data_IF_264891915593
#
_entry.id   IF_264891915593
#
_cell.length_a   1.000
_cell.length_b   1.000
_cell.length_c   1.000
_cell.angle_alpha   90.00
_cell.angle_beta   90.00
_cell.angle_gamma   90.00
#
_symmetry.space_group_name_H-M   'P 1'
#
loop_
_entity.id
_entity.type
_entity.pdbx_description
1 polymer ?
#
# COMPACT_ATOMS: atom_id res chain seq x y z
N UNK A 1 -116.62 67.11 -2.47
CA UNK A 1 -117.11 66.24 -1.05
C UNK A 1 -115.70 66.04 -1.02
N UNK A 2 -114.98 65.99 -0.45
CA UNK A 2 -114.22 65.17 0.85
C UNK A 2 -113.77 64.09 0.65
N UNK A 3 -112.54 63.87 1.11
CA UNK A 3 -111.52 64.30 2.23
C UNK A 3 -110.48 63.46 2.18
N UNK A 4 -109.58 63.93 2.66
CA UNK A 4 -108.11 63.12 3.73
C UNK A 4 -107.92 62.12 3.57
N UNK A 5 -106.58 61.52 3.75
CA UNK A 5 -106.23 61.43 5.19
C UNK A 5 -104.99 60.47 4.35
N UNK A 6 -103.85 60.84 4.92
CA UNK A 6 -103.09 60.69 5.96
C UNK A 6 -102.22 59.40 5.55
N UNK A 7 -100.68 59.72 5.46
CA UNK A 7 -99.70 58.92 5.54
C UNK A 7 -99.25 58.43 6.83
N UNK A 8 -99.05 56.90 7.03
CA UNK A 8 -98.37 56.70 8.16
C UNK A 8 -96.73 56.21 7.45
N UNK A 9 -96.00 56.96 8.14
CA UNK A 9 -94.17 56.45 8.03
C UNK A 9 -93.96 55.31 8.72
N UNK A 10 -94.34 54.31 8.41
CA UNK A 10 -93.57 53.12 8.91
C UNK A 10 -91.86 53.15 9.33
N UNK A 11 -91.83 53.76 10.32
CA UNK A 11 -90.15 52.87 10.84
C UNK A 11 -89.87 51.70 10.59
N UNK A 12 -89.43 51.57 10.61
CA UNK A 12 -88.18 50.27 9.99
C UNK A 12 -87.48 50.04 11.08
N UNK A 13 -88.21 49.12 12.14
CA UNK A 13 -86.85 48.65 12.98
C UNK A 13 -86.12 47.82 12.20
N UNK A 14 -84.56 47.98 12.56
CA UNK A 14 -83.63 46.57 12.14
C UNK A 14 -83.19 46.00 13.48
N UNK A 15 -83.70 44.81 14.08
CA UNK A 15 -82.68 44.27 15.10
C UNK A 15 -81.36 44.29 14.82
N UNK A 16 -80.90 44.50 15.69
CA UNK A 16 -79.15 44.61 16.13
C UNK A 16 -79.05 42.99 16.08
N UNK A 17 -78.61 42.42 15.25
CA UNK A 17 -78.01 40.47 15.90
C UNK A 17 -76.38 40.89 15.79
N UNK A 18 -76.17 40.24 16.89
CA UNK A 18 -74.10 40.11 17.33
C UNK A 18 -74.17 38.91 15.91
N UNK A 19 -73.16 39.43 15.00
CA UNK A 19 -72.74 38.77 13.94
C UNK A 19 -71.10 38.76 14.24
N UNK A 20 -70.89 37.22 14.76
CA UNK A 20 -68.96 37.26 14.75
C UNK A 20 -68.91 37.40 12.95
N UNK A 21 -67.81 38.40 13.09
CA UNK A 21 -67.47 38.92 11.63
C UNK A 21 -66.21 37.96 11.30
N UNK A 22 -66.07 36.89 10.79
CA UNK A 22 -65.00 36.66 9.95
C UNK A 22 -64.03 37.27 9.51
N UNK A 23 -63.22 37.98 9.69
CA UNK A 23 -62.34 38.02 8.55
C UNK A 23 -61.44 36.68 7.56
N UNK A 24 -61.19 36.73 7.00
CA UNK A 24 -60.49 35.49 6.28
C UNK A 24 -59.66 36.00 4.55
N UNK A 25 -58.99 36.26 5.02
CA UNK A 25 -57.57 36.29 4.02
C UNK A 25 -57.33 35.27 3.30
N UNK A 26 -57.89 35.64 1.74
CA UNK A 26 -57.06 34.77 0.54
C UNK A 26 -56.04 34.51 0.38
N UNK A 27 -54.89 33.42 0.59
CA UNK A 27 -53.49 33.45 0.19
C UNK A 27 -53.51 32.31 -0.84
N UNK A 28 -52.50 33.10 -2.13
CA UNK A 28 -52.56 31.14 -3.17
C UNK A 28 -51.19 31.17 -3.01
N UNK A 29 -50.68 30.35 -2.68
CA UNK A 29 -49.38 29.86 -2.61
C UNK A 29 -48.90 28.56 -3.45
N UNK A 30 -47.49 28.42 -4.46
CA UNK A 30 -47.00 27.82 -4.53
C UNK A 30 -46.67 26.23 -3.68
N UNK A 31 -46.82 25.51 -3.64
CA UNK A 31 -46.42 24.43 -2.63
C UNK A 31 -45.41 23.46 -3.67
N UNK A 32 -43.76 23.29 -3.03
CA UNK A 32 -42.92 22.92 -3.60
C UNK A 32 -42.01 22.21 -2.85
N UNK A 33 -41.39 21.28 -3.27
CA UNK A 33 -40.81 20.50 -2.26
C UNK A 33 -39.40 20.85 -1.71
N UNK A 34 -39.30 20.55 -0.33
CA UNK A 34 -38.31 21.12 0.55
C UNK A 34 -36.97 21.26 0.03
N UNK A 35 -36.59 19.94 -0.71
CA UNK A 35 -35.44 19.84 -1.26
C UNK A 35 -35.44 19.05 -2.36
N UNK A 36 -34.37 19.75 -3.40
CA UNK A 36 -34.90 18.18 -4.76
C UNK A 36 -33.33 18.68 -4.94
N UNK A 37 -32.72 16.92 -5.56
CA UNK A 37 -31.36 16.40 -5.20
C UNK A 37 -31.66 16.05 -7.54
N UNK A 38 -30.34 16.48 -8.22
CA UNK A 38 -30.37 15.81 -9.33
C UNK A 38 -29.39 14.89 -8.84
N UNK A 39 -29.71 13.82 -9.99
CA UNK A 39 -28.74 12.86 -9.88
C UNK A 39 -28.40 12.76 -11.19
N UNK A 40 -26.81 12.19 -11.68
CA UNK A 40 -25.80 12.46 -12.48
C UNK A 40 -24.64 11.07 -12.18
N UNK A 41 -24.51 10.78 -13.14
CA UNK A 41 -23.19 9.67 -13.23
C UNK A 41 -21.77 10.38 -13.81
N UNK A 42 -20.80 10.10 -13.35
CA UNK A 42 -19.35 10.59 -13.76
C UNK A 42 -18.53 9.46 -14.48
N UNK A 43 -19.19 9.22 -15.77
CA UNK A 43 -19.17 8.33 -16.53
C UNK A 43 -19.45 8.79 -17.66
N UNK A 44 -18.97 9.01 -18.99
CA UNK A 44 -19.77 9.52 -20.20
C UNK A 44 -18.92 8.57 -21.34
N UNK A 45 -20.00 8.32 -22.55
CA UNK A 45 -19.84 7.72 -23.66
C UNK A 45 -20.49 6.30 -23.65
N UNK A 46 -21.24 5.79 -22.46
CA UNK A 46 -21.60 4.35 -22.01
C UNK A 46 -23.08 4.27 -21.98
N UNK A 47 -22.93 3.14 -22.82
CA UNK A 47 -24.88 2.69 -22.85
C UNK A 47 -25.68 2.45 -22.06
N UNK A 48 -26.92 3.02 -21.75
CA UNK A 48 -27.56 2.50 -20.41
C UNK A 48 -27.99 0.85 -20.70
N UNK A 49 -27.53 0.12 -20.11
CA UNK A 49 -27.87 -1.15 -19.53
C UNK A 49 -29.13 -1.59 -19.07
N UNK A 50 -30.09 -0.49 -18.00
CA UNK A 50 -30.60 -1.34 -17.21
C UNK A 50 -31.34 0.24 -16.37
N UNK A 51 -32.44 0.38 -16.62
CA UNK A 51 -33.13 1.42 -15.51
C UNK A 51 -34.27 0.94 -14.51
N UNK A 52 -34.16 0.84 -13.26
CA UNK A 52 -34.69 0.15 -12.20
C UNK A 52 -35.69 0.74 -11.49
N UNK A 53 -35.87 2.21 -12.15
CA UNK A 53 -37.11 2.99 -10.96
C UNK A 53 -37.72 4.10 -12.55
N UNK A 54 -39.01 3.90 -11.77
CA UNK A 54 -40.08 5.16 -12.52
C UNK A 54 -40.69 6.14 -12.38
N UNK A 55 -39.98 7.29 -13.21
CA UNK A 55 -41.29 8.32 -12.58
C UNK A 55 -42.48 8.14 -11.54
N UNK A 56 -42.21 8.69 -10.62
CA UNK A 56 -43.05 8.61 -9.64
C UNK A 56 -42.88 7.55 -8.86
N UNK A 57 -41.84 6.86 -8.88
CA UNK A 57 -41.23 5.93 -7.45
C UNK A 57 -40.64 6.24 -6.25
N UNK A 58 -40.51 5.70 -5.15
CA UNK A 58 -39.94 6.14 -4.08
C UNK A 58 -39.04 5.52 -3.98
N UNK A 59 -37.80 6.29 -3.62
CA UNK A 59 -36.74 5.58 -3.72
C UNK A 59 -35.67 6.10 -2.16
N UNK A 60 -35.14 4.83 -1.51
CA UNK A 60 -34.30 5.30 -0.56
C UNK A 60 -32.82 5.69 -1.11
N UNK A 61 -32.02 6.49 -0.18
CA UNK A 61 -30.61 6.16 -0.01
C UNK A 61 -29.71 5.13 -0.39
N UNK A 62 -29.00 5.04 -1.76
CA UNK A 62 -28.40 3.68 -2.19
C UNK A 62 -29.24 2.77 -2.75
N UNK A 63 -30.24 3.00 -3.06
CA UNK A 63 -31.28 2.18 -4.47
C UNK A 63 -30.76 2.59 -5.31
N UNK A 64 -30.63 1.86 -6.60
CA UNK A 64 -29.94 1.58 -7.79
C UNK A 64 -31.10 2.39 -8.32
N UNK A 65 -30.57 3.46 -9.10
CA UNK A 65 -31.76 3.94 -10.07
C UNK A 65 -31.35 3.70 -11.74
N UNK A 66 -30.02 3.49 -12.21
CA UNK A 66 -29.80 2.92 -13.34
C UNK A 66 -28.57 2.28 -13.25
N UNK A 67 -28.24 1.68 -14.44
CA UNK A 67 -26.65 0.62 -14.68
C UNK A 67 -26.30 0.82 -16.28
N UNK A 68 -25.04 1.36 -16.33
CA UNK A 68 -24.75 1.55 -17.71
C UNK A 68 -23.58 0.21 -18.24
N UNK A 69 -23.56 -0.15 -19.23
CA UNK A 69 -22.57 -1.10 -19.42
C UNK A 69 -21.49 -1.21 -18.98
N UNK A 70 -20.75 -2.10 -18.77
CA UNK A 70 -19.87 -2.57 -17.74
C UNK A 70 -19.36 -3.60 -17.81
N UNK A 71 -19.06 -4.56 -19.48
CA UNK A 71 -18.72 -5.07 -19.70
C UNK A 71 -17.17 -5.10 -19.89
N UNK A 72 -16.81 -4.21 -20.35
CA UNK A 72 -15.35 -3.88 -20.75
C UNK A 72 -14.55 -3.47 -19.52
N UNK A 73 -15.70 -2.67 -18.99
CA UNK A 73 -14.54 -2.15 -17.25
C UNK A 73 -14.28 -3.57 -16.21
N UNK A 74 -15.55 -4.12 -16.83
CA UNK A 74 -15.23 -6.29 -16.09
C UNK A 74 -14.37 -6.57 -16.74
N UNK A 75 -14.20 -6.78 -17.79
CA UNK A 75 -12.37 -7.39 -18.11
C UNK A 75 -12.00 -6.54 -17.66
N UNK A 76 -11.47 -5.00 -17.46
CA UNK A 76 -10.01 -4.30 -17.48
C UNK A 76 -9.98 -4.61 -15.81
N UNK A 77 -11.10 -4.74 -14.42
CA UNK A 77 -10.59 -5.46 -13.69
C UNK A 77 -10.13 -6.85 -13.53
N UNK A 78 -10.63 -7.80 -14.53
CA UNK A 78 -9.93 -8.65 -14.27
C UNK A 78 -8.79 -8.90 -14.83
N UNK A 79 -8.21 -8.42 -15.76
CA UNK A 79 -7.07 -7.89 -16.21
C UNK A 79 -5.90 -7.34 -14.85
N UNK A 80 -6.51 -6.42 -14.50
CA UNK A 80 -5.53 -5.77 -13.17
C UNK A 80 -5.17 -6.53 -12.37
N UNK A 81 -6.57 -7.64 -11.94
CA UNK A 81 -6.24 -8.89 -10.84
C UNK A 81 -5.42 -9.88 -10.95
N UNK A 82 -5.24 -9.77 -12.58
CA UNK A 82 -4.11 -10.96 -13.31
C UNK A 82 -3.00 -10.27 -13.05
N UNK A 83 -2.64 -9.06 -13.23
CA UNK A 83 -1.56 -8.27 -13.23
C UNK A 83 -0.83 -8.51 -11.86
N UNK A 84 -1.82 -8.24 -10.56
CA UNK A 84 -1.84 -8.30 -9.24
C UNK A 84 -1.25 -9.73 -9.12
N UNK A 85 -1.83 -10.71 -9.28
CA UNK A 85 -1.42 -12.12 -8.97
C UNK A 85 0.13 -11.96 -9.79
N UNK A 86 0.25 -12.00 -11.24
CA UNK A 86 1.62 -12.16 -11.88
C UNK A 86 2.92 -11.16 -10.82
N UNK A 87 2.17 -9.92 -10.59
CA UNK A 87 3.16 -9.02 -9.65
C UNK A 87 3.85 -9.99 -8.18
N UNK A 88 2.35 -10.33 -7.66
CA UNK A 88 2.72 -11.27 -6.18
C UNK A 88 3.69 -12.30 -6.59
N UNK A 89 3.50 -13.08 -7.66
CA UNK A 89 3.78 -14.34 -7.93
C UNK A 89 5.55 -14.20 -7.94
N UNK A 90 5.73 -13.20 -9.71
CA UNK A 90 6.98 -13.08 -10.17
C UNK A 90 8.36 -12.06 -8.77
N UNK A 91 7.48 -11.67 -8.08
CA UNK A 91 8.39 -10.79 -7.19
C UNK A 91 8.70 -11.66 -6.30
N UNK A 92 7.59 -12.80 -5.26
CA UNK A 92 8.07 -13.54 -4.45
C UNK A 92 8.96 -14.53 -4.75
N UNK A 93 9.03 -14.93 -6.29
CA UNK A 93 10.64 -15.88 -6.89
C UNK A 93 11.69 -14.71 -6.91
N UNK A 94 11.72 -14.07 -6.93
CA UNK A 94 12.79 -13.32 -6.84
C UNK A 94 13.45 -12.65 -5.41
N UNK A 95 12.43 -13.08 -4.63
CA UNK A 95 12.88 -12.90 -3.02
C UNK A 95 13.26 -14.66 -2.69
N UNK A 96 13.21 -15.08 -3.27
CA UNK A 96 13.13 -16.79 -2.85
C UNK A 96 14.77 -16.58 -3.25
N UNK A 97 14.82 -16.20 -4.69
CA UNK A 97 15.92 -16.33 -5.23
C UNK A 97 17.09 -15.50 -4.67
N UNK A 98 16.63 -14.81 -4.10
CA UNK A 98 17.91 -13.59 -3.81
C UNK A 98 18.14 -14.50 -2.24
N UNK A 99 17.10 -14.88 -1.62
CA UNK A 99 17.27 -15.31 -0.18
C UNK A 99 18.13 -16.57 -0.27
N UNK A 100 18.21 -17.18 -1.86
CA UNK A 100 18.99 -18.43 -1.31
C UNK A 100 20.89 -17.97 -1.47
N UNK A 101 20.63 -16.88 -2.34
CA UNK A 101 21.70 -16.40 -2.43
C UNK A 101 22.83 -15.98 -1.32
N UNK A 102 21.64 -15.18 -0.72
CA UNK A 102 21.96 -15.10 0.91
C UNK A 102 22.85 -16.20 2.17
N UNK A 103 21.64 -17.62 1.69
CA UNK A 103 22.16 -18.27 2.49
C UNK A 103 22.98 -19.22 2.04
N UNK A 104 23.51 -19.28 0.73
CA UNK A 104 24.39 -20.05 0.33
C UNK A 104 26.09 -18.77 0.86
N UNK A 105 25.92 -17.73 0.60
CA UNK A 105 26.82 -16.55 1.48
C UNK A 105 27.10 -16.90 2.37
N UNK A 106 26.43 -16.85 3.41
CA UNK A 106 26.65 -17.55 4.70
C UNK A 106 27.06 -18.91 5.09
N UNK A 107 26.84 -19.90 4.42
CA UNK A 107 27.03 -21.30 4.23
C UNK A 107 28.59 -21.08 3.86
N UNK A 108 29.07 -20.38 2.71
CA UNK A 108 30.58 -20.36 2.67
C UNK A 108 31.56 -19.32 3.29
N UNK A 109 30.28 -18.29 3.95
CA UNK A 109 31.51 -17.80 5.02
C UNK A 109 32.03 -18.63 6.16
N UNK A 110 30.87 -19.51 6.71
CA UNK A 110 31.56 -20.44 7.53
C UNK A 110 32.57 -21.42 7.54
N UNK A 111 32.23 -22.20 5.98
CA UNK A 111 32.85 -22.87 5.45
C UNK A 111 34.44 -22.40 5.70
N UNK A 112 34.68 -21.29 4.79
CA UNK A 112 35.90 -20.58 4.71
C UNK A 112 36.69 -20.15 6.06
N UNK A 113 35.76 -19.27 6.86
CA UNK A 113 36.53 -19.35 7.85
C UNK A 113 36.82 -20.32 8.93
N UNK A 114 36.73 -21.48 8.74
CA UNK A 114 36.52 -22.32 9.61
C UNK A 114 37.80 -23.17 8.85
N UNK A 115 37.97 -22.97 7.34
CA UNK A 115 39.66 -23.80 6.64
C UNK A 115 40.50 -22.50 6.55
N UNK A 116 40.16 -21.32 7.13
CA UNK A 116 41.56 -20.60 7.14
C UNK A 116 41.85 -20.84 8.83
N UNK A 117 40.32 -20.22 9.52
CA UNK A 117 40.91 -21.12 11.27
C UNK A 117 42.07 -22.46 11.20
N UNK A 118 41.86 -23.25 10.34
CA UNK A 118 42.15 -24.53 10.38
C UNK A 118 44.13 -24.53 9.69
N UNK A 119 44.02 -23.46 8.96
CA UNK A 119 45.22 -23.29 8.23
C UNK A 119 46.35 -22.58 9.07
N UNK A 120 45.43 -21.48 9.82
CA UNK A 120 46.08 -20.71 11.07
C UNK A 120 47.02 -21.61 12.09
N UNK A 121 45.93 -22.71 12.73
CA UNK A 121 45.94 -23.68 13.58
C UNK A 121 47.33 -24.53 13.07
N UNK A 122 47.02 -25.00 11.77
CA UNK A 122 48.67 -26.03 11.42
C UNK A 122 49.98 -25.27 11.26
N UNK A 123 49.56 -24.14 10.51
CA UNK A 123 50.84 -23.66 10.50
C UNK A 123 51.44 -22.99 12.10
N UNK A 124 50.98 -22.74 13.15
CA UNK A 124 51.05 -22.51 14.51
C UNK A 124 51.71 -23.39 14.78
N UNK A 125 51.21 -24.78 14.44
CA UNK A 125 51.93 -25.93 15.30
C UNK A 125 53.37 -26.63 14.81
N UNK A 126 53.22 -25.99 13.31
CA UNK A 126 54.66 -25.60 12.63
C UNK A 126 55.41 -25.05 13.17
N UNK A 127 55.28 -23.78 13.77
CA UNK A 127 55.97 -22.88 13.60
C UNK A 127 57.14 -23.44 15.53
N UNK A 128 55.72 -24.18 16.22
CA UNK A 128 56.11 -24.39 17.43
C UNK A 128 56.89 -25.50 17.72
N UNK A 129 56.29 -26.64 16.51
CA UNK A 129 57.59 -27.79 15.94
C UNK A 129 59.25 -27.21 15.79
N UNK A 130 59.44 -25.96 14.88
CA UNK A 130 60.18 -25.31 14.24
C UNK A 130 61.02 -24.77 15.50
N UNK A 131 60.47 -24.32 16.43
CA UNK A 131 60.86 -23.60 17.63
C UNK A 131 61.44 -24.52 18.36
N UNK A 132 61.00 -25.66 18.67
CA UNK A 132 61.66 -26.72 19.84
C UNK A 132 62.84 -26.91 18.79
N UNK A 133 62.84 -27.43 17.49
CA UNK A 133 63.75 -27.58 17.04
C UNK A 133 65.13 -26.99 16.99
N UNK A 134 65.12 -26.13 16.96
CA UNK A 134 65.73 -24.76 16.81
C UNK A 134 66.32 -24.53 18.52
N UNK A 135 65.23 -24.54 19.35
CA UNK A 135 65.97 -25.13 20.78
C UNK A 135 67.07 -26.01 21.47
N UNK A 136 66.93 -26.94 20.18
CA UNK A 136 67.47 -28.05 20.53
C UNK A 136 68.83 -27.73 20.15
N UNK A 137 68.46 -27.91 18.96
CA UNK A 137 70.30 -27.43 18.22
C UNK A 137 70.96 -26.17 18.65
N UNK A 138 70.19 -25.41 19.20
CA UNK A 138 71.06 -24.39 20.04
C UNK A 138 71.38 -24.98 21.46
N UNK A 139 71.08 -25.69 22.09
CA UNK A 139 71.46 -26.81 23.30
C UNK A 139 72.80 -27.42 23.06
N UNK A 140 72.83 -28.23 21.88
CA UNK A 140 73.89 -29.37 21.34
C UNK A 140 74.50 -27.83 21.42
N UNK A 141 74.85 -27.15 20.41
CA UNK A 141 76.05 -26.21 20.05
C UNK A 141 77.00 -25.99 21.13
N UNK A 142 75.67 -25.84 22.73
CA UNK A 142 76.43 -24.80 23.67
C UNK A 142 77.06 -25.89 24.12
N UNK A 143 76.28 -27.51 24.80
CA UNK A 143 76.89 -28.64 25.21
C UNK A 143 78.29 -28.43 24.42
N UNK A 144 78.49 -28.73 23.21
CA UNK A 144 79.83 -29.14 22.57
C UNK A 144 80.85 -28.13 22.81
N UNK A 145 80.81 -26.66 22.47
CA UNK A 145 81.64 -25.73 22.83
C UNK A 145 81.79 -25.55 24.21
N UNK A 146 81.13 -25.96 25.48
CA UNK A 146 81.41 -26.19 26.83
C UNK A 146 82.05 -27.23 27.52
N UNK A 147 81.62 -28.42 26.50
CA UNK A 147 82.44 -29.39 27.29
C UNK A 147 83.94 -29.83 26.85
N UNK A 148 84.33 -30.80 27.84
CA UNK A 148 86.14 -30.65 27.68
C UNK A 148 86.35 -31.67 26.60
N UNK A 149 85.30 -32.37 26.16
CA UNK A 149 85.48 -33.06 24.44
C UNK A 149 85.21 -32.49 22.94
N UNK A 150 85.16 -30.53 23.77
CA UNK A 150 84.80 -29.57 22.21
C UNK A 150 85.65 -29.61 21.13
N UNK A 151 86.76 -29.91 21.58
CA UNK A 151 87.77 -30.12 20.48
C UNK A 151 87.80 -30.52 19.01
N UNK A 152 86.46 -31.66 18.36
CA UNK A 152 86.20 -32.57 17.76
C UNK A 152 85.58 -31.19 16.68
N UNK A 153 86.53 -30.70 16.32
CA UNK A 153 86.15 -29.61 15.14
C UNK A 153 85.11 -29.78 14.22
N UNK A 154 84.70 -31.04 13.74
CA UNK A 154 83.58 -32.07 12.97
C UNK A 154 82.60 -32.20 13.31
N UNK A 155 82.40 -32.39 14.95
CA UNK A 155 81.40 -32.38 15.43
C UNK A 155 80.27 -31.47 15.77
N UNK A 156 81.24 -30.16 16.27
CA UNK A 156 81.05 -28.64 16.33
C UNK A 156 80.20 -28.06 15.01
N UNK A 157 80.83 -28.44 13.98
CA UNK A 157 80.66 -27.78 12.70
C UNK A 157 79.67 -28.88 12.29
N UNK A 158 79.47 -29.71 12.11
CA UNK A 158 77.94 -30.59 12.22
C UNK A 158 76.73 -29.87 12.96
N UNK A 159 77.01 -29.41 14.23
CA UNK A 159 76.19 -29.14 15.08
C UNK A 159 75.51 -27.79 14.72
N UNK A 160 76.56 -26.87 14.22
CA UNK A 160 76.39 -25.35 13.72
C UNK A 160 75.45 -25.24 12.68
N UNK A 161 76.18 -25.82 11.30
CA UNK A 161 75.09 -26.52 10.31
C UNK A 161 73.59 -27.10 10.47
N UNK A 162 73.40 -27.85 11.33
CA UNK A 162 72.31 -28.25 11.82
C UNK A 162 71.48 -26.99 12.14
N UNK A 163 72.21 -26.31 13.14
CA UNK A 163 71.53 -24.88 13.84
C UNK A 163 71.02 -24.04 13.01
N UNK A 164 71.82 -24.07 11.73
CA UNK A 164 71.87 -22.76 10.84
C UNK A 164 70.23 -23.32 10.44
N UNK A 165 70.22 -24.96 10.01
CA UNK A 165 68.83 -24.97 8.97
C UNK A 165 67.54 -25.10 10.13
N UNK A 166 67.91 -25.22 11.47
CA UNK A 166 67.26 -25.07 12.24
C UNK A 166 66.53 -23.27 12.22
N UNK A 167 67.18 -22.65 12.06
CA UNK A 167 66.61 -21.71 12.13
C UNK A 167 66.16 -21.31 11.02
N UNK A 168 66.62 -21.50 9.81
CA UNK A 168 65.81 -21.26 8.20
C UNK A 168 64.31 -21.90 8.56
N UNK A 169 64.36 -23.26 8.80
CA UNK A 169 62.92 -23.30 9.00
C UNK A 169 61.99 -23.09 9.84
N UNK A 170 62.86 -22.02 10.78
CA UNK A 170 61.91 -21.14 12.59
C UNK A 170 61.18 -20.25 11.26
N UNK A 171 62.27 -19.39 10.57
CA UNK A 171 61.77 -18.57 9.82
C UNK A 171 61.26 -18.68 8.90
N UNK A 172 60.73 -20.17 8.21
CA UNK A 172 60.29 -19.93 6.92
C UNK A 172 58.48 -20.37 7.46
N UNK A 173 58.66 -21.39 9.03
CA UNK A 173 57.44 -21.46 9.81
C UNK A 173 56.89 -20.57 10.61
N UNK A 174 57.41 -19.58 10.83
CA UNK A 174 57.17 -17.95 11.24
C UNK A 174 56.23 -17.11 10.11
N UNK A 175 57.12 -17.25 8.78
CA UNK A 175 56.50 -16.29 7.45
C UNK A 175 55.20 -17.43 7.05
N UNK A 176 55.49 -18.45 7.07
CA UNK A 176 53.73 -19.05 6.82
C UNK A 176 52.74 -19.06 7.51
N UNK A 177 53.13 -18.90 9.11
CA UNK A 177 52.08 -18.40 10.00
C UNK A 177 51.46 -17.08 9.80
N UNK A 178 52.40 -16.23 9.58
CA UNK A 178 52.20 -14.74 9.11
C UNK A 178 50.68 -14.34 7.87
N UNK A 179 51.41 -15.35 7.25
CA UNK A 179 50.86 -15.72 5.67
C UNK A 179 49.43 -15.99 5.98
N UNK A 180 49.56 -16.87 6.36
CA UNK A 180 48.38 -18.08 6.75
C UNK A 180 46.90 -17.15 7.57
N UNK A 181 47.46 -15.99 8.65
CA UNK A 181 46.67 -15.15 9.47
C UNK A 181 46.28 -13.79 8.17
N UNK A 182 47.54 -13.43 7.65
CA UNK A 182 46.78 -12.43 6.94
C UNK A 182 45.17 -12.83 5.95
N UNK A 183 45.91 -14.39 5.06
CA UNK A 183 44.78 -15.05 4.52
C UNK A 183 43.63 -15.19 5.09
N UNK A 184 43.52 -15.33 6.24
CA UNK A 184 42.11 -15.80 7.41
C UNK A 184 42.02 -14.34 7.36
N UNK A 185 42.61 -12.91 7.43
CA UNK A 185 41.77 -11.91 7.70
C UNK A 185 41.46 -11.47 6.16
N UNK A 186 42.10 -11.71 5.37
CA UNK A 186 41.76 -11.24 3.87
C UNK A 186 40.59 -12.21 3.49
N UNK A 187 39.81 -13.38 4.02
CA UNK A 187 39.24 -14.28 3.90
C UNK A 187 37.86 -13.78 4.44
N UNK A 188 37.83 -13.66 5.97
CA UNK A 188 36.99 -13.00 6.38
C UNK A 188 36.89 -11.94 6.14
N UNK A 189 37.40 -10.96 5.54
CA UNK A 189 36.70 -9.73 4.87
C UNK A 189 36.19 -9.66 3.79
N UNK A 190 36.55 -10.74 2.69
CA UNK A 190 35.81 -11.09 1.61
C UNK A 190 35.08 -11.72 1.57
N UNK A 191 34.42 -12.28 2.78
CA UNK A 191 33.13 -13.35 3.03
C UNK A 191 32.03 -12.60 3.53
N UNK A 192 32.60 -11.46 4.33
CA UNK A 192 31.76 -10.23 4.91
C UNK A 192 30.88 -9.63 4.05
N UNK A 193 32.07 -8.81 2.64
CA UNK A 193 31.81 -8.31 1.91
C UNK A 193 30.45 -9.12 1.10
N UNK A 194 30.77 -10.19 0.55
CA UNK A 194 29.68 -11.30 -0.12
C UNK A 194 28.43 -11.28 0.29
N UNK A 195 28.27 -11.32 1.91
CA UNK A 195 27.22 -11.79 2.62
C UNK A 195 26.46 -10.47 2.70
N UNK A 196 27.47 -9.13 3.04
CA UNK A 196 26.35 -7.89 2.63
C UNK A 196 26.03 -7.59 1.33
N UNK A 197 26.52 -8.51 0.27
CA UNK A 197 25.79 -7.95 -1.45
C UNK A 197 24.66 -8.73 -0.91
N UNK A 198 24.56 -9.81 -0.36
CA UNK A 198 23.51 -10.69 -0.70
C UNK A 198 22.41 -10.89 -0.04
N UNK A 199 22.78 -9.90 1.18
CA UNK A 199 21.42 -9.01 2.16
C UNK A 199 21.35 -7.87 1.47
N UNK A 200 21.62 -6.98 0.90
CA UNK A 200 21.26 -5.96 0.02
C UNK A 200 20.48 -6.43 -1.44
N UNK A 201 20.77 -7.26 -1.95
CA UNK A 201 19.72 -8.16 -3.34
C UNK A 201 18.45 -8.57 -2.04
N UNK A 202 18.17 -9.36 -0.86
CA UNK A 202 17.09 -9.79 -0.99
C UNK A 202 16.43 -8.25 -0.21
N UNK A 203 16.64 -6.95 0.15
CA UNK A 203 16.42 -6.12 0.43
C UNK A 203 15.81 -5.31 -0.32
N UNK A 204 16.42 -5.22 -1.68
CA UNK A 204 16.23 -4.29 -2.72
C UNK A 204 14.86 -5.74 -3.37
N UNK A 205 15.08 -6.85 -3.75
CA UNK A 205 13.86 -7.61 -4.16
C UNK A 205 12.53 -7.85 -3.27
N UNK A 206 12.56 -7.47 -1.86
CA UNK A 206 11.47 -7.37 -1.42
C UNK A 206 11.03 -5.34 -1.12
N UNK A 207 11.88 -4.44 -1.42
CA UNK A 207 11.66 -3.35 -1.95
C UNK A 207 10.61 -3.09 -3.36
N UNK A 208 11.70 -3.98 -3.99
CA UNK A 208 10.58 -3.69 -5.48
C UNK A 208 9.33 -4.65 -5.43
N UNK A 209 9.29 -5.74 -4.84
CA UNK A 209 7.80 -6.38 -4.35
C UNK A 209 6.73 -5.38 -3.85
N UNK A 210 7.31 -4.97 -3.14
CA UNK A 210 6.32 -3.83 -1.96
C UNK A 210 5.88 -2.66 -3.28
N UNK A 211 6.84 -2.13 -4.43
CA UNK A 211 6.25 -0.95 -4.91
C UNK A 211 5.42 -2.16 -6.26
N UNK A 212 6.02 -2.66 -6.85
CA UNK A 212 4.61 -3.84 -7.98
C UNK A 212 3.87 -4.19 -7.66
N UNK A 213 3.94 -4.74 -6.37
CA UNK A 213 2.23 -5.41 -5.92
C UNK A 213 1.95 -3.74 -5.46
N UNK A 214 2.23 -2.56 -5.37
CA UNK A 214 1.57 -1.76 -4.64
C UNK A 214 0.79 -1.02 -5.81
N UNK A 215 1.34 -0.95 -7.06
CA UNK A 215 1.25 -0.19 -8.25
C UNK A 215 0.46 -1.30 -8.92
N UNK A 216 0.47 -2.58 -9.06
CA UNK A 216 -0.73 -3.18 -8.97
C UNK A 216 -1.93 -3.10 -8.69
N UNK A 217 -1.89 -3.30 -7.05
CA UNK A 217 -3.13 -2.97 -6.56
C UNK A 217 -3.43 -1.80 -6.44
N UNK A 218 -3.45 -0.48 -6.64
CA UNK A 218 -4.29 0.96 -7.48
C UNK A 218 -4.78 0.49 -8.54
N UNK A 219 -3.80 -0.22 -9.79
CA UNK A 219 -4.85 -0.25 -11.06
C UNK A 219 -5.79 -1.28 -10.71
N UNK A 220 -5.82 -2.17 -9.63
CA UNK A 220 -7.20 -2.89 -9.36
C UNK A 220 -8.41 -1.21 -8.46
N UNK A 221 -8.48 -1.03 -7.72
CA UNK A 221 -8.60 -0.33 -7.31
C UNK A 221 -9.20 1.05 -7.79
N UNK A 222 -8.78 1.33 -8.85
CA UNK A 222 -8.84 1.99 -9.96
C UNK A 222 -9.95 1.45 -10.84
N UNK A 223 -10.15 0.22 -11.44
CA UNK A 223 -10.64 -0.63 -12.65
C UNK A 223 -11.93 -0.76 -11.73
N UNK A 224 -12.25 -1.00 -10.15
CA UNK A 224 -13.13 -1.30 -9.30
C UNK A 224 -14.05 -0.14 -8.81
N UNK A 225 -13.30 1.20 -8.89
CA UNK A 225 -13.90 2.40 -8.73
C UNK A 225 -14.80 2.85 -10.14
N UNK A 226 -14.10 2.62 -11.10
CA UNK A 226 -14.63 3.19 -12.82
C UNK A 226 -15.95 1.97 -12.70
N UNK A 227 -15.72 0.57 -12.11
CA UNK A 227 -17.00 -0.28 -12.31
C UNK A 227 -17.99 0.45 -11.35
N UNK A 228 -17.66 0.87 -10.35
CA UNK A 228 -18.69 1.16 -9.11
C UNK A 228 -19.27 2.15 -9.60
N UNK A 229 -18.88 2.85 -10.59
CA UNK A 229 -19.44 4.48 -11.41
C UNK A 229 -20.18 3.99 -12.25
N UNK A 230 -20.67 2.71 -13.03
CA UNK A 230 -21.61 2.45 -14.07
C UNK A 230 -22.71 2.17 -13.13
N UNK A 231 -23.08 2.18 -11.57
CA UNK A 231 -23.85 2.07 -11.09
C UNK A 231 -24.65 3.28 -10.28
N UNK A 232 -25.45 4.12 -10.45
CA UNK A 232 -26.33 4.81 -10.36
C UNK A 232 -27.17 4.43 -9.25
N UNK A 233 -26.77 5.11 -8.35
CA UNK A 233 -27.75 4.82 -7.10
C UNK A 233 -28.26 6.51 -6.40
N UNK A 234 -29.12 6.62 -5.95
CA UNK A 234 -29.84 7.42 -5.26
C UNK A 234 -29.25 8.12 -4.08
N UNK A 235 -29.09 9.21 -4.13
CA UNK A 235 -27.97 10.00 -2.84
C UNK A 235 -29.03 10.53 -1.73
N UNK A 236 -29.80 10.34 -1.85
CA UNK A 236 -31.48 10.84 -0.77
C UNK A 236 -32.69 9.90 -0.54
N UNK A 237 -33.10 9.58 -0.13
CA UNK A 237 -34.58 9.13 0.56
C UNK A 237 -35.62 10.28 -0.49
N UNK A 238 -36.21 10.01 -1.61
CA UNK A 238 -37.27 10.91 -2.68
C UNK A 238 -38.22 9.97 -3.05
N UNK A 239 -38.75 11.07 -3.94
CA UNK A 239 -39.53 10.21 -5.22
C UNK A 239 -38.74 10.73 -6.59
N UNK A 240 -38.74 9.86 -7.29
CA UNK A 240 -38.32 10.18 -8.50
C UNK A 240 -39.33 11.34 -9.31
N UNK A 241 -38.82 12.59 -9.94
CA UNK A 241 -40.09 13.35 -10.45
C UNK A 241 -39.88 13.50 -11.70
N UNK A 242 -38.51 13.39 -12.14
CA UNK A 242 -38.26 13.34 -13.71
C UNK A 242 -36.90 12.18 -14.12
N UNK A 243 -36.86 11.78 -15.01
CA UNK A 243 -36.07 10.43 -15.43
C UNK A 243 -35.97 10.45 -17.05
N UNK A 244 -34.31 11.29 -17.17
CA UNK A 244 -33.37 11.97 -18.52
C UNK A 244 -33.04 11.06 -19.40
N UNK A 245 -32.89 9.72 -18.91
CA UNK A 245 -32.39 7.99 -19.81
C UNK A 245 -33.18 7.12 -20.15
N UNK A 246 -33.12 6.66 -20.97
CA UNK A 246 -33.83 5.01 -21.48
C UNK A 246 -33.01 4.39 -21.29
N UNK A 247 -33.34 3.14 -21.70
CA UNK A 247 -32.37 1.53 -22.36
C UNK A 247 -32.10 1.65 -23.38
N UNK A 248 -30.72 1.86 -23.44
CA UNK A 248 -30.22 1.53 -24.84
C UNK A 248 -30.02 3.10 -25.26
N UNK A 249 -29.44 3.99 -24.58
CA UNK A 249 -29.13 5.13 -24.53
C UNK A 249 -27.91 5.43 -24.89
N UNK A 250 -27.44 6.17 -25.26
CA UNK A 250 -25.43 6.84 -25.07
C UNK A 250 -25.69 8.03 -24.06
N UNK A 251 -25.18 7.71 -22.82
CA UNK A 251 -25.07 8.71 -21.87
C UNK A 251 -23.70 9.43 -21.97
N UNK A 252 -23.98 11.07 -22.56
CA UNK A 252 -23.42 11.74 -22.46
C UNK A 252 -22.43 12.70 -21.80
N UNK A 253 -23.21 12.62 -20.25
CA UNK A 253 -23.06 13.55 -19.04
C UNK A 253 -24.56 13.88 -19.17
N UNK A 254 -24.77 14.74 -18.03
CA UNK A 254 -25.82 15.63 -17.50
C UNK A 254 -26.36 14.70 -16.21
N UNK A 255 -27.89 15.59 -16.12
CA UNK A 255 -28.90 15.06 -14.92
C UNK A 255 -29.65 13.77 -15.95
N UNK A 256 -29.51 12.11 -15.41
CA UNK A 256 -30.47 11.09 -15.49
C UNK A 256 -31.20 10.66 -14.73
N UNK A 257 -31.78 11.71 -13.25
CA UNK A 257 -32.98 11.47 -12.81
C UNK A 257 -33.05 12.88 -11.74
N UNK A 258 -34.16 13.50 -11.27
CA UNK A 258 -34.35 14.25 -10.67
C UNK A 258 -35.09 13.49 -9.34
N UNK A 259 -34.49 13.88 -7.87
CA UNK A 259 -35.33 13.59 -7.15
C UNK A 259 -35.64 14.31 -5.71
N UNK A 260 -37.29 14.59 -5.59
CA UNK A 260 -37.71 15.07 -4.66
C UNK A 260 -38.23 14.38 -3.21
N UNK A 261 -37.70 15.75 -2.54
CA UNK A 261 -37.86 15.11 -1.02
C UNK A 261 -39.06 15.60 -0.08
N UNK A 262 -39.83 14.30 -0.14
CA UNK A 262 -41.83 14.19 0.11
C UNK A 262 -41.94 14.37 1.76
N UNK A 263 -40.90 14.14 2.08
CA UNK A 263 -40.77 14.46 4.13
C UNK A 263 -41.72 15.43 4.50
N UNK A 264 -41.50 16.39 3.56
CA UNK A 264 -41.52 18.11 3.93
C UNK A 264 -42.05 19.11 2.60
N UNK A 265 -42.97 19.65 3.09
CA UNK A 265 -43.12 20.72 1.59
C UNK A 265 -43.00 22.37 1.83
N UNK A 266 -42.33 23.23 1.23
CA UNK A 266 -42.76 24.53 1.75
C UNK A 266 -43.68 25.06 0.99
N UNK A 267 -44.58 26.01 1.36
CA UNK A 267 -45.73 26.72 0.89
C UNK A 267 -45.05 28.40 0.43
N UNK A 268 -44.26 29.12 -0.57
CA UNK A 268 -44.28 30.47 -0.49
C UNK A 268 -46.03 30.98 -1.08
N UNK A 269 -45.90 31.73 0.26
CA UNK A 269 -47.28 32.62 -0.51
C UNK A 269 -46.89 34.18 -0.27
N UNK A 270 -47.73 34.84 -0.96
CA UNK A 270 -47.86 36.34 -1.23
C UNK A 270 -49.02 36.66 -0.85
N UNK A 271 -48.80 37.88 0.13
CA UNK A 271 -50.24 37.95 0.99
C UNK A 271 -49.71 39.48 1.01
N UNK A 272 -50.82 40.58 0.00
CA UNK A 272 -50.57 41.70 -0.13
C UNK A 272 -50.68 42.38 0.91
N UNK A 273 -50.41 43.42 1.21
CA UNK A 273 -49.93 44.75 2.48
C UNK A 273 -51.46 45.44 2.90
N UNK A 274 -52.23 45.21 2.09
CA UNK A 274 -53.76 45.94 2.34
C UNK A 274 -54.24 44.92 3.04
N UNK A 275 -54.00 43.42 2.99
CA UNK A 275 -54.87 42.69 3.61
C UNK A 275 -54.52 42.44 5.20
N UNK A 276 -53.29 43.22 5.32
CA UNK A 276 -52.63 42.39 6.56
C UNK A 276 -52.75 44.16 7.60
N UNK A 277 -54.52 43.79 8.30
CA UNK A 277 -54.26 45.08 9.15
C UNK A 277 -54.89 44.64 10.62
#
# INVERSE_FOLDING_TARGET
>A
KKASSEGVTGQSTTTLAKMDLTDSISASGTIESRKTQTVSASVNDVTVKKIYVKVGDKVKKGDKIALFDSDSLESSLEEAQDALSEAQSSTALEIESAQEQYDTALSDQSYNNTKAAKNVKKAQKAKETAAKALQTAKNKVKKLQTGAKGKNSQELTAAKEALTKAQEAYEQAKSALETAKDNQTDTARQNKSSVTQAKSSVSNARSNQTKSVKEAQKKVEEAQESLDKCTVTAPMDGVVTTLNVSVGDTYTGGTIAELDDTSGYTITTSVDEYDIS
#
